data_IF_483944555996
#
_entry.id   IF_483944555996
#
_cell.length_a   1.000
_cell.length_b   1.000
_cell.length_c   1.000
_cell.angle_alpha   90.00
_cell.angle_beta   90.00
_cell.angle_gamma   90.00
#
_symmetry.space_group_name_H-M   'P 1'
#
loop_
_entity.id
_entity.type
_entity.pdbx_description
1 polymer ?
#
# COMPACT_ATOMS: atom_id res chain seq x y z
N UNK A 1 5.15 45.82 75.81
CA UNK A 1 6.48 45.56 74.51
C UNK A 1 5.81 44.09 73.80
N UNK A 2 5.16 44.03 72.57
CA UNK A 2 4.68 42.92 72.08
C UNK A 2 6.08 42.84 71.37
N UNK A 3 6.65 41.67 71.04
CA UNK A 3 7.67 41.68 69.86
C UNK A 3 7.19 40.79 68.79
N UNK A 4 7.43 41.53 67.58
CA UNK A 4 6.97 40.70 66.03
C UNK A 4 7.51 40.09 65.95
N UNK A 5 7.70 38.32 65.46
CA UNK A 5 8.59 37.43 65.17
C UNK A 5 9.21 37.77 63.69
N UNK A 6 10.33 38.27 63.46
CA UNK A 6 11.16 38.68 62.49
C UNK A 6 11.59 37.12 61.81
N UNK A 7 10.98 35.91 61.86
CA UNK A 7 10.80 34.62 61.03
C UNK A 7 10.20 34.32 60.12
N UNK A 8 8.78 35.60 60.13
CA UNK A 8 7.91 35.40 59.33
C UNK A 8 8.18 36.41 57.74
N UNK A 9 9.26 37.27 57.75
CA UNK A 9 9.78 38.09 56.39
C UNK A 9 10.93 37.37 55.45
N UNK A 10 11.86 36.85 56.20
CA UNK A 10 12.46 36.15 55.33
C UNK A 10 12.31 34.94 54.38
N UNK A 11 10.94 34.24 55.35
CA UNK A 11 10.54 33.42 54.23
C UNK A 11 10.12 33.82 53.27
N UNK A 12 9.78 34.89 52.75
CA UNK A 12 8.67 35.24 51.99
C UNK A 12 9.60 35.97 51.01
N UNK A 13 10.41 36.39 51.11
CA UNK A 13 11.61 36.98 50.41
C UNK A 13 12.07 36.07 49.40
N UNK A 14 12.86 34.87 50.29
CA UNK A 14 13.11 33.45 49.09
C UNK A 14 12.36 33.00 48.50
N UNK A 15 11.20 32.65 48.82
CA UNK A 15 10.18 32.76 47.85
C UNK A 15 9.49 33.43 46.62
N UNK A 16 9.93 35.03 46.37
CA UNK A 16 9.72 35.64 45.90
C UNK A 16 10.56 35.64 44.50
N UNK A 17 11.96 35.50 45.30
CA UNK A 17 13.33 35.34 44.61
C UNK A 17 13.22 34.03 43.66
N UNK A 18 12.93 32.95 44.56
CA UNK A 18 12.64 31.75 44.05
C UNK A 18 11.66 31.79 42.57
N UNK A 19 10.82 32.51 42.83
CA UNK A 19 9.57 32.61 41.79
C UNK A 19 9.92 33.38 40.34
N UNK A 20 10.65 34.49 40.78
CA UNK A 20 11.45 35.16 40.04
C UNK A 20 12.28 34.67 39.05
N UNK A 21 13.12 33.86 39.51
CA UNK A 21 14.12 32.95 38.88
C UNK A 21 13.57 31.76 38.12
N UNK A 22 12.52 31.09 38.49
CA UNK A 22 11.53 30.31 37.64
C UNK A 22 10.74 31.01 36.81
N UNK A 23 10.25 32.57 36.63
CA UNK A 23 10.00 33.05 35.25
C UNK A 23 10.61 33.61 34.54
N UNK A 24 11.76 33.83 34.83
CA UNK A 24 12.81 34.15 33.53
C UNK A 24 13.50 32.65 32.95
N UNK A 25 12.97 31.74 33.66
CA UNK A 25 13.57 30.46 33.09
C UNK A 25 12.87 29.96 31.86
N UNK A 26 11.18 31.08 31.78
CA UNK A 26 10.56 30.40 30.63
C UNK A 26 10.63 31.22 29.23
N UNK A 27 12.12 31.83 29.09
CA UNK A 27 12.15 32.42 27.80
C UNK A 27 12.69 31.30 26.89
N UNK A 28 12.15 31.27 25.45
CA UNK A 28 12.85 30.57 24.34
C UNK A 28 12.94 28.92 24.29
N UNK A 29 12.42 28.49 24.47
CA UNK A 29 12.19 26.80 23.74
C UNK A 29 11.70 27.07 22.30
N UNK A 30 12.42 27.29 21.36
CA UNK A 30 12.18 26.88 20.45
C UNK A 30 11.07 26.07 19.96
N UNK A 31 9.57 25.73 20.13
CA UNK A 31 9.45 24.53 19.54
C UNK A 31 9.39 23.98 18.11
N UNK A 32 9.92 22.89 18.64
CA UNK A 32 9.77 21.96 17.42
C UNK A 32 9.09 20.79 16.91
N UNK A 33 8.41 21.77 15.99
CA UNK A 33 6.71 20.75 15.52
C UNK A 33 6.98 19.67 15.49
N UNK A 34 6.48 18.93 15.76
CA UNK A 34 6.03 17.17 15.56
C UNK A 34 5.49 16.94 14.23
N UNK A 35 4.64 17.91 13.98
CA UNK A 35 4.35 17.86 12.60
C UNK A 35 3.83 19.27 12.18
N UNK A 36 3.67 19.26 11.05
CA UNK A 36 3.59 20.46 9.70
C UNK A 36 2.56 20.33 9.23
N UNK A 37 1.65 21.50 8.91
CA UNK A 37 0.50 21.18 7.51
C UNK A 37 0.89 21.22 6.48
N UNK A 38 1.76 20.23 5.80
CA UNK A 38 2.61 20.40 4.42
C UNK A 38 1.74 20.68 3.13
N UNK A 39 1.66 22.13 2.95
CA UNK A 39 1.00 22.49 1.15
C UNK A 39 1.38 22.05 0.36
N UNK A 40 1.06 21.17 0.09
CA UNK A 40 1.62 20.25 -1.40
C UNK A 40 2.73 21.21 -1.97
N UNK A 41 2.73 22.60 -2.14
CA UNK A 41 3.61 23.53 -2.37
C UNK A 41 4.67 23.36 -1.75
N UNK A 42 4.70 23.26 -0.51
CA UNK A 42 5.73 23.68 0.50
C UNK A 42 7.05 21.14 0.59
N UNK A 43 6.05 20.66 -0.62
CA UNK A 43 6.68 18.91 -0.73
C UNK A 43 7.20 19.49 -2.09
N UNK A 44 7.22 20.45 -2.77
CA UNK A 44 7.73 20.35 -4.10
C UNK A 44 6.39 19.82 -5.18
N UNK A 45 5.62 19.31 -4.67
CA UNK A 45 4.06 18.66 -5.45
C UNK A 45 3.51 19.90 -6.70
N UNK A 46 4.09 20.10 -8.08
CA UNK A 46 3.67 20.71 -8.55
C UNK A 46 2.28 20.04 -8.99
N UNK A 47 1.73 20.77 -9.60
CA UNK A 47 0.10 20.04 -10.42
C UNK A 47 -0.32 18.91 -11.13
N UNK A 48 -0.86 18.20 -10.56
CA UNK A 48 -1.09 16.93 -11.50
C UNK A 48 -0.64 17.10 -12.92
N UNK A 49 0.03 15.86 -12.78
CA UNK A 49 0.10 15.57 -14.40
C UNK A 49 0.12 14.31 -15.34
N UNK A 50 -0.92 14.62 -15.99
CA UNK A 50 -0.92 12.70 -16.53
C UNK A 50 0.29 12.55 -17.93
N UNK A 51 0.74 11.80 -17.75
CA UNK A 51 1.72 11.03 -18.46
C UNK A 51 1.32 9.84 -18.78
N UNK A 52 1.94 9.73 -20.41
CA UNK A 52 2.04 8.56 -21.09
C UNK A 52 3.23 8.00 -21.24
N UNK A 53 3.74 6.76 -20.84
CA UNK A 53 4.93 6.09 -20.93
C UNK A 53 4.75 5.14 -22.10
N UNK A 54 5.53 4.65 -22.68
CA UNK A 54 5.49 3.87 -24.18
C UNK A 54 7.46 2.96 -24.12
N UNK A 55 7.37 1.73 -23.53
CA UNK A 55 8.67 1.41 -23.59
C UNK A 55 8.10 -0.68 -23.98
N UNK A 56 9.64 -1.28 -24.02
CA UNK A 56 9.65 -2.84 -23.96
C UNK A 56 10.24 -3.45 -23.13
N UNK A 57 9.16 -4.64 -22.42
CA UNK A 57 9.79 -5.26 -21.41
C UNK A 57 10.48 -6.74 -22.08
N UNK A 58 11.58 -7.47 -21.84
CA UNK A 58 12.33 -8.53 -22.36
C UNK A 58 11.94 -9.47 -21.13
N UNK A 59 11.59 -10.63 -21.10
CA UNK A 59 11.47 -11.54 -20.05
C UNK A 59 12.00 -12.52 -20.76
N UNK A 60 13.50 -12.76 -20.26
CA UNK A 60 14.62 -13.31 -20.93
C UNK A 60 14.76 -14.59 -19.71
N UNK A 61 14.24 -15.96 -20.35
CA UNK A 61 13.55 -16.72 -19.45
C UNK A 61 15.18 -18.11 -19.70
N UNK A 62 15.79 -18.04 -20.12
CA UNK A 62 16.69 -18.83 -20.92
C UNK A 62 17.76 -18.42 -21.27
N UNK A 63 18.66 -19.14 -21.80
CA UNK A 63 20.27 -18.38 -22.41
C UNK A 63 21.13 -18.22 -21.01
N UNK A 64 22.33 -17.39 -21.69
CA UNK A 64 23.90 -17.40 -20.75
C UNK A 64 23.59 -16.58 -19.22
N UNK A 65 22.81 -15.70 -19.51
CA UNK A 65 22.37 -14.14 -18.93
C UNK A 65 20.74 -14.29 -18.75
N UNK A 66 19.91 -15.32 -18.01
CA UNK A 66 18.41 -14.96 -17.60
C UNK A 66 18.26 -13.91 -17.22
N UNK A 67 17.26 -12.83 -17.24
CA UNK A 67 16.32 -11.92 -16.49
C UNK A 67 15.56 -12.56 -15.45
N UNK A 68 15.03 -13.89 -16.07
CA UNK A 68 13.71 -14.37 -15.32
C UNK A 68 14.17 -15.58 -14.74
N UNK A 69 13.91 -15.99 -13.56
CA UNK A 69 14.22 -17.24 -13.00
C UNK A 69 12.89 -17.69 -11.96
N UNK A 70 13.08 -18.86 -12.57
CA UNK A 70 11.94 -19.85 -11.79
C UNK A 70 12.40 -20.35 -10.04
N UNK A 71 11.66 -19.82 -9.13
CA UNK A 71 12.12 -19.82 -7.58
C UNK A 71 11.13 -20.98 -7.32
N UNK A 72 9.92 -20.75 -7.61
CA UNK A 72 8.93 -22.39 -7.52
C UNK A 72 8.70 -23.24 -8.73
N UNK A 73 9.05 -24.22 -8.70
CA UNK A 73 8.31 -25.04 -10.14
C UNK A 73 6.80 -25.46 -9.96
N UNK A 74 6.42 -25.62 -11.10
CA UNK A 74 4.70 -26.09 -10.96
C UNK A 74 4.97 -27.48 -9.79
N UNK A 75 3.65 -27.55 -9.08
CA UNK A 75 3.43 -29.21 -8.49
C UNK A 75 3.34 -30.31 -9.59
N UNK A 76 2.99 -29.76 -10.42
CA UNK A 76 2.80 -31.17 -11.67
C UNK A 76 3.57 -30.86 -12.77
N UNK A 77 4.39 -31.07 -13.53
CA UNK A 77 4.94 -31.12 -15.03
C UNK A 77 4.30 -31.24 -16.17
N UNK A 78 3.29 -31.97 -15.89
CA UNK A 78 2.18 -32.22 -16.80
C UNK A 78 0.86 -30.61 -17.26
N UNK A 79 1.53 -30.03 -16.48
CA UNK A 79 0.33 -28.91 -16.17
C UNK A 79 0.32 -27.65 -17.25
N UNK A 80 -0.79 -27.81 -18.21
CA UNK A 80 -0.35 -26.86 -19.27
C UNK A 80 -0.31 -25.91 -19.50
N UNK A 81 -0.62 -25.00 -17.60
CA UNK A 81 -0.77 -23.76 -17.27
C UNK A 81 0.61 -23.09 -16.48
N UNK A 82 1.03 -25.19 -15.89
CA UNK A 82 2.42 -24.32 -15.07
C UNK A 82 1.47 -23.50 -13.69
N UNK A 83 0.46 -23.87 -13.27
CA UNK A 83 -0.03 -23.80 -12.00
C UNK A 83 0.76 -23.59 -10.67
N UNK A 84 0.69 -22.55 -9.69
CA UNK A 84 1.64 -22.49 -8.67
C UNK A 84 3.10 -22.38 -8.93
N UNK A 85 3.19 -22.07 -10.49
CA UNK A 85 4.89 -21.93 -10.74
C UNK A 85 5.36 -20.17 -10.23
N UNK A 86 6.22 -19.98 -9.42
CA UNK A 86 6.52 -18.29 -9.52
C UNK A 86 8.51 -18.37 -9.84
N UNK A 87 8.20 -17.16 -10.40
CA UNK A 87 9.75 -16.74 -11.36
C UNK A 87 9.73 -15.08 -10.71
N UNK A 88 11.08 -15.02 -10.36
CA UNK A 88 11.60 -13.52 -10.05
C UNK A 88 12.17 -13.23 -11.02
N UNK A 89 11.78 -11.87 -11.13
CA UNK A 89 11.91 -10.97 -12.59
C UNK A 89 13.28 -10.00 -12.59
N UNK A 90 14.42 -9.62 -12.86
CA UNK A 90 15.30 -8.11 -12.65
C UNK A 90 15.33 -8.36 -14.53
N UNK A 91 13.87 -7.78 -15.33
CA UNK A 91 14.18 -7.85 -16.65
C UNK A 91 14.22 -6.07 -17.17
N UNK A 92 15.16 -6.10 -18.45
CA UNK A 92 15.39 -4.75 -18.58
C UNK A 92 13.97 -4.15 -19.26
N UNK A 93 14.00 -2.95 -19.24
CA UNK A 93 13.26 -2.06 -20.27
C UNK A 93 13.96 -1.04 -21.22
N UNK A 94 13.10 -0.89 -22.64
CA UNK A 94 14.18 -0.29 -23.43
C UNK A 94 13.31 0.29 -24.52
N UNK A 95 13.50 1.58 -25.09
CA UNK A 95 12.74 2.05 -26.29
C UNK A 95 12.31 1.26 -27.34
N UNK A 96 13.21 0.32 -28.18
CA UNK A 96 12.85 -0.22 -28.88
C UNK A 96 12.88 -2.03 -28.55
N UNK A 97 12.49 -2.57 -29.27
CA UNK A 97 12.89 -3.90 -29.34
C UNK A 97 13.71 -5.00 -29.22
N UNK A 98 14.85 -4.34 -30.20
CA UNK A 98 15.99 -4.93 -30.37
C UNK A 98 17.02 -3.97 -29.86
N UNK A 99 17.92 -4.29 -29.50
CA UNK A 99 19.50 -3.90 -29.23
C UNK A 99 19.80 -2.30 -29.18
N UNK A 100 18.16 -1.86 -27.89
CA UNK A 100 18.32 -0.20 -27.41
C UNK A 100 18.96 0.14 -26.48
N UNK A 101 18.51 1.48 -26.10
CA UNK A 101 18.65 1.87 -25.06
C UNK A 101 17.74 1.49 -23.93
N UNK A 102 18.59 1.12 -23.01
CA UNK A 102 17.88 0.22 -22.11
C UNK A 102 17.63 2.24 -20.81
N UNK A 103 15.91 1.80 -20.90
CA UNK A 103 15.31 3.13 -19.37
C UNK A 103 14.79 2.58 -18.39
N UNK A 104 15.06 1.03 -18.29
CA UNK A 104 14.86 1.14 -16.71
C UNK A 104 14.37 -0.73 -16.71
N UNK A 105 14.00 -1.18 -15.27
CA UNK A 105 14.27 -2.62 -15.17
C UNK A 105 13.12 -2.50 -14.44
N UNK A 106 11.87 -3.90 -14.81
CA UNK A 106 11.18 -4.33 -14.61
C UNK A 106 11.25 -5.49 -13.01
N UNK A 107 11.02 -5.57 -12.12
CA UNK A 107 11.59 -6.39 -10.48
C UNK A 107 10.70 -6.65 -9.92
N UNK A 108 10.40 -7.66 -9.40
CA UNK A 108 9.38 -8.02 -8.90
C UNK A 108 9.86 -9.61 -9.15
N UNK A 109 7.80 -10.09 -8.93
CA UNK A 109 7.68 -11.75 -9.15
C UNK A 109 6.71 -12.11 -10.12
N UNK A 110 6.11 -12.67 -10.65
CA UNK A 110 4.99 -13.10 -11.33
C UNK A 110 4.96 -14.49 -11.23
N UNK A 111 3.81 -15.05 -11.28
CA UNK A 111 3.09 -16.62 -10.90
C UNK A 111 2.06 -17.17 -11.11
N UNK A 112 2.25 -18.39 -12.18
CA UNK A 112 1.01 -18.95 -12.25
C UNK A 112 -0.43 -19.02 -11.49
N UNK A 113 -1.17 -18.06 -12.20
CA UNK A 113 -2.45 -18.29 -11.31
C UNK A 113 -3.66 -18.76 -10.97
N UNK A 114 -3.39 -19.48 -12.53
CA UNK A 114 -4.87 -20.14 -13.52
C UNK A 114 -4.25 -21.23 -13.79
N UNK A 115 -5.62 -22.71 -13.30
CA UNK A 115 -5.40 -23.70 -13.67
C UNK A 115 -5.68 -24.29 -15.06
N UNK A 116 -6.80 -23.21 -15.55
CA UNK A 116 -7.67 -23.20 -16.52
C UNK A 116 -6.76 -22.31 -18.24
N UNK A 117 -5.94 -21.63 -18.00
CA UNK A 117 -5.53 -20.43 -19.13
C UNK A 117 -4.34 -19.98 -18.63
N UNK A 118 -3.52 -19.14 -19.29
CA UNK A 118 -1.84 -18.62 -19.30
C UNK A 118 -2.36 -17.78 -18.53
N UNK A 119 -2.86 -17.66 -17.28
CA UNK A 119 -3.11 -15.99 -16.38
C UNK A 119 -1.73 -16.06 -15.35
N UNK A 120 -1.00 -14.91 -15.54
CA UNK A 120 -0.12 -14.51 -14.51
C UNK A 120 -0.68 -13.46 -13.48
N UNK A 121 0.17 -13.83 -12.22
CA UNK A 121 -0.38 -12.32 -11.35
C UNK A 121 1.11 -11.75 -11.67
N UNK A 122 1.36 -10.27 -11.73
CA UNK A 122 2.23 -9.70 -11.63
C UNK A 122 2.16 -9.29 -10.62
N UNK A 123 3.29 -9.18 -9.87
CA UNK A 123 3.88 -8.23 -8.74
C UNK A 123 5.03 -8.09 -8.58
N UNK A 124 5.03 -6.16 -9.41
CA UNK A 124 6.10 -5.95 -9.81
C UNK A 124 6.72 -4.17 -9.78
N UNK A 125 7.95 -4.11 -9.88
CA UNK A 125 8.15 -2.82 -10.03
C UNK A 125 8.82 -1.92 -11.66
N UNK A 126 8.46 -1.16 -11.99
CA UNK A 126 9.29 -0.52 -13.62
C UNK A 126 10.06 0.34 -12.75
N UNK A 127 11.64 0.09 -12.21
CA UNK A 127 12.65 1.38 -11.67
C UNK A 127 13.07 2.01 -13.18
N UNK A 128 12.87 3.07 -13.24
CA UNK A 128 13.56 3.98 -14.31
C UNK A 128 14.38 4.48 -14.09
N UNK A 129 15.84 4.48 -14.94
CA UNK A 129 16.99 4.75 -15.53
C UNK A 129 17.29 6.00 -15.51
N UNK A 130 16.55 6.24 -16.61
CA UNK A 130 17.04 7.44 -17.62
C UNK A 130 16.47 8.52 -17.43
N UNK A 131 16.74 9.77 -18.03
CA UNK A 131 16.59 10.86 -18.32
C UNK A 131 15.92 11.77 -17.25
N UNK A 132 14.25 12.85 -17.19
CA UNK A 132 14.06 12.95 -16.01
C UNK A 132 13.47 11.87 -15.31
N UNK A 133 12.88 10.89 -15.31
CA UNK A 133 12.64 9.84 -14.27
C UNK A 133 13.44 9.09 -13.95
N UNK A 134 14.75 8.95 -13.87
CA UNK A 134 15.88 8.34 -13.10
C UNK A 134 15.84 8.40 -11.70
N UNK A 135 15.84 7.35 -11.37
CA UNK A 135 15.40 6.85 -9.76
C UNK A 135 13.77 7.04 -9.09
N UNK A 136 13.27 7.10 -10.09
CA UNK A 136 11.47 6.91 -10.21
C UNK A 136 11.36 5.60 -10.16
N UNK A 137 10.27 5.17 -9.77
CA UNK A 137 9.31 3.84 -9.53
C UNK A 137 7.76 3.92 -9.93
N UNK A 138 7.55 2.99 -10.89
CA UNK A 138 6.06 3.05 -10.74
C UNK A 138 5.76 1.27 -10.12
N UNK A 139 5.07 0.87 -9.02
CA UNK A 139 4.41 -0.08 -8.64
C UNK A 139 2.93 -0.81 -9.39
N UNK A 140 3.09 -2.19 -9.80
CA UNK A 140 2.30 -2.75 -10.41
C UNK A 140 1.93 -4.45 -9.92
N UNK A 141 0.75 -4.57 -9.71
CA UNK A 141 -0.23 -5.36 -9.38
C UNK A 141 -1.19 -5.98 -9.70
N UNK A 142 -1.28 -6.93 -10.63
CA UNK A 142 -2.93 -7.07 -11.33
C UNK A 142 -2.32 -8.40 -12.12
N UNK A 143 -3.31 -8.83 -12.87
CA UNK A 143 -3.72 -10.46 -13.52
C UNK A 143 -2.74 -10.04 -15.36
N UNK A 144 -2.01 -10.52 -15.73
CA UNK A 144 -1.79 -10.45 -16.90
C UNK A 144 -2.46 -12.27 -17.70
N UNK A 145 -3.13 -12.20 -18.32
CA UNK A 145 -3.52 -13.49 -19.10
C UNK A 145 -2.48 -13.23 -20.87
N UNK A 146 -1.73 -14.21 -20.76
CA UNK A 146 -0.65 -13.42 -21.57
C UNK A 146 -1.02 -13.99 -23.45
N UNK A 147 -2.04 -14.87 -23.56
CA UNK A 147 -2.63 -15.20 -24.82
C UNK A 147 -3.60 -13.97 -25.06
N UNK A 148 -4.07 -13.25 -24.42
CA UNK A 148 -5.07 -11.53 -24.63
C UNK A 148 -3.98 -10.69 -25.65
N UNK A 149 -4.56 -10.37 -26.60
CA UNK A 149 -4.39 -9.12 -27.26
C UNK A 149 -3.61 -7.93 -26.65
N UNK A 150 -4.65 -7.73 -25.72
CA UNK A 150 -4.64 -6.37 -24.82
C UNK A 150 -4.62 -6.82 -23.48
N UNK A 151 -3.77 -6.54 -22.60
CA UNK A 151 -3.64 -6.96 -21.17
C UNK A 151 -3.80 -5.85 -20.39
N UNK A 152 -4.70 -5.51 -19.47
CA UNK A 152 -4.09 -4.28 -18.39
C UNK A 152 -3.98 -4.28 -17.45
N UNK A 153 -3.29 -3.53 -16.42
CA UNK A 153 -2.70 -4.17 -15.20
C UNK A 153 -2.32 -2.87 -14.43
N UNK A 154 -3.53 -2.75 -13.49
CA UNK A 154 -3.32 -1.47 -12.11
C UNK A 154 -1.50 -0.87 -12.08
N UNK A 155 -1.93 0.45 -12.00
CA UNK A 155 -0.25 1.37 -11.32
C UNK A 155 -1.07 1.64 -9.94
N UNK A 156 -0.49 0.87 -9.04
CA UNK A 156 -0.58 0.91 -7.63
C UNK A 156 -0.13 2.04 -6.57
N UNK A 157 0.74 2.37 -7.13
CA UNK A 157 1.44 3.41 -7.11
C UNK A 157 2.89 4.00 -7.42
N UNK A 158 3.90 4.84 -6.91
CA UNK A 158 4.90 5.25 -7.35
C UNK A 158 6.01 5.71 -6.27
N UNK A 159 6.80 5.82 -6.80
CA UNK A 159 8.07 6.55 -5.97
C UNK A 159 9.06 7.92 -6.93
N UNK A 160 9.47 8.72 -6.51
CA UNK A 160 10.09 9.68 -7.05
C UNK A 160 9.15 10.61 -7.78
N UNK A 161 9.54 11.31 -8.95
CA UNK A 161 8.94 11.85 -10.15
C UNK A 161 7.21 10.94 -9.59
N UNK A 162 7.52 9.76 -9.48
CA UNK A 162 5.81 8.94 -9.44
C UNK A 162 4.98 9.46 -8.22
N UNK A 163 5.97 9.86 -7.12
CA UNK A 163 5.04 9.73 -6.03
C UNK A 163 3.68 10.17 -6.02
N UNK A 164 2.34 9.46 -5.60
CA UNK A 164 0.89 9.51 -5.47
C UNK A 164 0.33 9.14 -6.70
N UNK A 165 1.33 8.32 -7.68
CA UNK A 165 0.96 7.74 -8.96
C UNK A 165 -0.29 6.88 -8.87
N UNK A 166 -1.08 7.12 -10.12
CA UNK A 166 -2.28 6.03 -10.11
C UNK A 166 -2.25 5.92 -11.80
N UNK A 167 -3.05 5.01 -11.78
CA UNK A 167 -3.22 4.61 -13.32
C UNK A 167 -3.34 3.13 -13.90
N UNK A 168 -2.84 2.59 -15.42
CA UNK A 168 -2.53 1.67 -15.36
C UNK A 168 -1.73 1.22 -16.59
N UNK A 169 -1.57 -0.12 -16.37
CA UNK A 169 -0.65 -0.15 -17.95
C UNK A 169 -1.13 -1.02 -19.18
N UNK A 170 -1.78 -1.36 -20.14
CA UNK A 170 -1.71 -2.13 -21.42
C UNK A 170 -0.33 -2.45 -21.97
N UNK A 171 -0.27 -4.05 -21.96
CA UNK A 171 0.90 -4.55 -22.43
C UNK A 171 0.00 -5.43 -23.72
N UNK A 172 1.27 -5.00 -24.64
CA UNK A 172 0.40 -6.45 -26.27
C UNK A 172 1.91 -7.33 -26.09
N UNK A 173 1.66 -8.52 -26.36
CA UNK A 173 2.58 -8.92 -26.74
C UNK A 173 3.70 -8.78 -28.29
N UNK A 174 4.87 -8.39 -28.60
CA UNK A 174 5.47 -8.27 -29.62
C UNK A 174 6.04 -9.27 -30.27
N UNK A 175 6.84 -10.10 -29.86
CA UNK A 175 7.77 -11.41 -29.87
C UNK A 175 6.97 -12.31 -28.90
N UNK A 176 6.57 -13.46 -28.98
CA UNK A 176 6.38 -14.59 -28.35
C UNK A 176 7.36 -15.23 -28.94
N UNK A 177 8.51 -15.56 -28.04
CA UNK A 177 9.10 -17.36 -28.35
C UNK A 177 9.27 -17.77 -26.73
N UNK A 178 9.01 -19.23 -26.43
CA UNK A 178 9.05 -20.00 -25.37
C UNK A 178 10.28 -20.11 -24.95
N UNK A 179 11.30 -18.98 -25.35
CA UNK A 179 12.76 -19.03 -24.46
C UNK A 179 13.28 -17.85 -24.23
N UNK A 180 12.32 -16.79 -25.08
CA UNK A 180 12.32 -15.25 -25.29
C UNK A 180 11.10 -14.95 -24.97
N UNK A 181 10.24 -14.17 -24.29
CA UNK A 181 9.02 -13.12 -24.38
C UNK A 181 9.43 -12.15 -24.96
N UNK A 182 8.80 -11.11 -25.48
CA UNK A 182 9.25 -9.50 -25.59
C UNK A 182 7.83 -9.01 -25.84
N UNK A 183 7.20 -7.72 -24.80
CA UNK A 183 6.38 -7.58 -24.27
C UNK A 183 6.60 -5.75 -24.69
N UNK A 184 5.37 -5.63 -25.46
CA UNK A 184 5.43 -3.71 -25.38
C UNK A 184 4.15 -3.58 -24.47
N UNK A 185 4.85 -2.36 -23.95
CA UNK A 185 3.63 -2.12 -22.81
C UNK A 185 3.76 -0.32 -22.79
N UNK A 186 2.57 0.39 -22.64
CA UNK A 186 2.11 1.62 -22.97
C UNK A 186 1.25 1.98 -21.20
N UNK A 187 1.56 3.03 -20.87
CA UNK A 187 0.89 3.26 -19.17
C UNK A 187 0.62 4.81 -19.43
N UNK A 188 -0.85 4.85 -18.94
CA UNK A 188 -1.32 6.20 -18.87
C UNK A 188 -1.54 6.80 -17.25
N UNK A 189 -1.32 7.30 -16.65
CA UNK A 189 -1.36 7.94 -15.85
C UNK A 189 -2.40 8.87 -15.05
N UNK A 190 -3.80 8.58 -14.70
CA UNK A 190 -4.39 9.92 -14.74
C UNK A 190 -5.52 9.41 -13.92
N UNK A 191 -5.64 10.47 -12.77
CA UNK A 191 -6.50 10.68 -11.69
C UNK A 191 -7.92 11.30 -11.34
N UNK A 192 -8.48 10.38 -11.08
CA UNK A 192 -10.13 10.00 -10.09
C UNK A 192 -10.50 8.82 -9.25
N UNK A 193 -10.90 8.72 -8.77
CA UNK A 193 -11.53 7.80 -7.37
C UNK A 193 -11.85 6.62 -7.20
N UNK A 194 -11.68 5.19 -7.30
CA UNK A 194 -12.36 3.74 -6.52
C UNK A 194 -11.23 4.05 -5.24
N UNK A 195 -11.67 3.74 -3.92
CA UNK A 195 -10.99 3.33 -2.90
C UNK A 195 -10.62 2.36 -2.71
N UNK A 196 -11.39 1.37 -3.27
CA UNK A 196 -10.64 -0.18 -3.41
C UNK A 196 -10.86 -0.62 -4.58
N UNK A 197 -10.12 -1.81 -5.31
CA UNK A 197 -10.07 -2.24 -6.85
C UNK A 197 -9.63 -3.67 -6.49
N UNK A 198 -11.06 -3.86 -7.49
CA UNK A 198 -10.23 -5.72 -7.51
C UNK A 198 -8.87 -6.07 -7.97
N UNK A 199 -8.31 -6.69 -7.58
CA UNK A 199 -7.15 -7.34 -7.81
C UNK A 199 -7.26 -8.51 -8.60
N UNK A 200 -8.27 -9.47 -7.97
CA UNK A 200 -8.47 -10.80 -8.90
C UNK A 200 -10.13 -11.10 -8.69
N UNK A 201 -10.82 -11.27 -9.67
CA UNK A 201 -12.66 -11.99 -9.42
C UNK A 201 -12.36 -13.69 -9.02
N UNK A 202 -13.33 -14.03 -8.11
CA UNK A 202 -13.56 -15.68 -7.40
C UNK A 202 -13.50 -16.08 -8.53
N UNK A 203 -12.59 -17.27 -8.69
CA UNK A 203 -13.02 -18.44 -10.04
C UNK A 203 -13.85 -19.17 -9.84
N UNK A 204 -15.19 -19.21 -9.31
CA UNK A 204 -16.23 -19.98 -9.65
C UNK A 204 -17.34 -18.92 -9.79
N UNK A 205 -17.71 -19.02 -11.10
CA UNK A 205 -18.73 -18.24 -11.51
C UNK A 205 -19.76 -18.45 -10.48
N UNK A 206 -20.26 -18.82 -9.97
CA UNK A 206 -21.46 -19.34 -8.86
C UNK A 206 -21.12 -19.35 -7.32
N UNK A 207 -19.91 -18.55 -7.23
CA UNK A 207 -19.30 -19.01 -5.51
C UNK A 207 -20.16 -18.06 -4.89
N UNK A 208 -21.20 -17.97 -4.12
CA UNK A 208 -21.55 -17.35 -3.05
C UNK A 208 -20.39 -16.67 -2.05
N UNK A 209 -19.41 -17.23 -2.30
CA UNK A 209 -17.99 -16.72 -0.94
C UNK A 209 -16.90 -15.96 -1.41
N UNK A 210 -17.19 -15.64 -2.96
CA UNK A 210 -15.73 -15.22 -3.74
C UNK A 210 -14.73 -15.66 -3.89
N UNK A 211 -14.51 -16.79 -3.24
CA UNK A 211 -12.84 -17.40 -3.24
C UNK A 211 -12.01 -17.25 -3.74
N UNK A 212 -10.95 -16.45 -3.68
CA UNK A 212 -10.20 -16.32 -4.56
C UNK A 212 -10.06 -14.45 -5.30
N UNK A 213 -11.14 -14.12 -4.56
CA UNK A 213 -11.23 -12.88 -4.84
C UNK A 213 -10.11 -11.84 -4.29
N UNK A 214 -9.64 -11.38 -4.64
CA UNK A 214 -8.25 -10.24 -3.90
C UNK A 214 -8.76 -8.24 -4.24
N UNK A 215 -8.33 -8.03 -3.03
CA UNK A 215 -9.21 -6.01 -3.62
C UNK A 215 -7.92 -5.45 -3.13
N UNK A 216 -7.50 -4.74 -3.75
CA UNK A 216 -6.05 -3.76 -3.22
C UNK A 216 -7.12 -2.34 -2.14
N UNK A 217 -6.99 -1.89 -1.33
CA UNK A 217 -7.92 -1.27 -0.32
C UNK A 217 -6.86 0.37 -0.05
N UNK A 218 -7.16 1.16 -0.81
CA UNK A 218 -6.93 2.68 -0.21
C UNK A 218 -7.75 3.42 0.92
N UNK A 219 -8.38 2.90 1.91
CA UNK A 219 -9.45 3.04 2.44
C UNK A 219 -9.47 4.88 3.04
N UNK A 220 -10.07 5.44 3.29
CA UNK A 220 -10.41 6.46 4.02
C UNK A 220 -10.94 6.16 5.75
N UNK A 221 -10.20 6.72 6.91
CA UNK A 221 -10.55 6.29 8.34
C UNK A 221 -11.39 7.61 8.86
N UNK A 222 -12.53 7.65 9.12
CA UNK A 222 -13.18 8.61 9.10
C UNK A 222 -13.61 8.72 10.89
N UNK A 223 -13.93 9.53 11.57
CA UNK A 223 -14.49 9.84 12.83
C UNK A 223 -15.34 9.16 13.15
N UNK A 224 -16.24 9.52 12.10
CA UNK A 224 -18.01 8.99 11.76
C UNK A 224 -18.32 8.54 11.01
N UNK A 225 -19.30 7.49 10.95
CA UNK A 225 -19.70 6.38 9.63
C UNK A 225 -19.81 7.12 8.33
N UNK A 226 -20.39 8.40 8.30
CA UNK A 226 -20.68 9.43 7.13
C UNK A 226 -19.40 9.56 6.54
N UNK A 227 -19.32 9.68 4.90
CA UNK A 227 -18.19 9.81 4.34
C UNK A 227 -17.67 11.20 4.42
N UNK A 228 -18.18 12.48 4.81
CA UNK A 228 -18.10 13.78 5.56
C UNK A 228 -17.56 13.78 6.36
N UNK A 229 -17.36 12.97 7.00
CA UNK A 229 -16.65 13.10 8.40
C UNK A 229 -15.21 13.14 8.14
N UNK A 230 -14.56 14.16 9.50
CA UNK A 230 -13.24 13.93 9.20
C UNK A 230 -12.59 12.95 9.29
N UNK A 231 -11.80 13.11 8.07
CA UNK A 231 -10.71 12.27 8.09
C UNK A 231 -9.59 11.75 9.15
N UNK A 232 -9.22 10.58 9.83
CA UNK A 232 -8.58 10.42 10.74
C UNK A 232 -7.00 9.56 10.80
N UNK A 233 -7.01 8.88 9.08
CA UNK A 233 -6.10 8.04 8.39
C UNK A 233 -6.75 7.32 7.53
N UNK A 234 -5.65 6.17 7.32
CA UNK A 234 -6.08 5.70 5.65
C UNK A 234 -6.04 4.13 6.23
N UNK A 235 -6.56 3.04 5.33
CA UNK A 235 -6.09 1.99 5.46
C UNK A 235 -5.99 1.47 4.69
N UNK A 236 -4.78 0.65 4.37
CA UNK A 236 -3.74 0.52 3.29
C UNK A 236 -2.97 -0.55 3.22
N UNK A 237 -3.74 -1.60 1.89
CA UNK A 237 -2.98 -2.98 1.71
C UNK A 237 -4.07 -3.58 0.85
N UNK A 238 -4.29 -4.87 1.30
CA UNK A 238 -5.02 -5.89 0.43
C UNK A 238 -5.91 -6.89 1.47
N UNK A 239 -7.34 -6.86 0.98
CA UNK A 239 -7.99 -8.00 1.35
C UNK A 239 -8.44 -9.02 0.58
N UNK A 240 -8.61 -10.66 0.83
CA UNK A 240 -8.85 -11.36 0.13
C UNK A 240 -10.15 -12.82 0.81
N UNK A 241 -10.75 -12.94 -0.31
CA UNK A 241 -11.09 -14.00 -0.26
C UNK A 241 -10.73 -15.49 0.32
N UNK A 242 -10.64 -15.94 1.77
CA UNK A 242 -9.06 -16.96 1.58
C UNK A 242 -10.19 -18.30 2.03
N UNK A 243 -11.62 -18.54 2.56
CA UNK A 243 -12.26 -19.54 2.44
C UNK A 243 -13.50 -20.04 1.48
N UNK A 244 -13.27 -21.16 0.94
CA UNK A 244 -13.79 -22.01 -0.01
C UNK A 244 -15.39 -22.40 0.75
N UNK A 245 -15.87 -22.14 2.13
CA UNK A 245 -16.76 -22.43 2.99
C UNK A 245 -17.45 -21.26 3.48
N UNK A 246 -16.71 -19.99 3.53
CA UNK A 246 -17.16 -19.32 4.66
C UNK A 246 -16.80 -17.68 3.51
N UNK A 247 -18.00 -16.49 4.10
CA UNK A 247 -17.86 -14.91 3.63
C UNK A 247 -16.47 -14.69 4.44
N UNK A 248 -15.48 -14.71 4.13
CA UNK A 248 -14.59 -14.56 4.93
C UNK A 248 -13.30 -13.84 4.17
N UNK A 249 -12.66 -12.30 5.19
CA UNK A 249 -11.31 -12.21 3.96
C UNK A 249 -10.25 -12.15 5.19
N UNK A 250 -9.28 -12.31 4.46
CA UNK A 250 -7.52 -12.43 5.20
C UNK A 250 -7.48 -11.22 4.50
N UNK A 251 -7.31 -10.07 6.12
CA UNK A 251 -6.68 -8.65 6.15
C UNK A 251 -5.59 -8.69 5.86
N UNK A 252 -4.69 -8.24 5.00
CA UNK A 252 -3.43 -7.37 5.60
C UNK A 252 -3.13 -6.19 4.80
N UNK A 253 -3.54 -5.49 6.05
CA UNK A 253 -3.67 -3.42 6.14
C UNK A 253 -3.01 -3.05 6.96
N UNK A 254 -1.97 -1.73 6.65
CA UNK A 254 -1.48 -1.48 7.20
C UNK A 254 -2.80 0.07 7.65
N UNK A 255 -3.04 0.36 9.02
CA UNK A 255 -3.36 1.31 9.70
C UNK A 255 -3.07 3.06 9.85
N UNK A 256 -2.66 3.75 8.84
CA UNK A 256 -1.83 4.95 9.11
C UNK A 256 -2.68 6.19 9.32
N UNK A 257 -2.01 6.31 10.62
CA UNK A 257 -2.88 7.73 11.11
C UNK A 257 -2.25 9.06 10.71
N UNK A 258 -3.17 9.91 10.60
CA UNK A 258 -3.09 11.50 9.95
C UNK A 258 -2.73 12.57 10.48
N UNK A 259 -3.24 12.14 11.91
CA UNK A 259 -3.69 13.31 12.96
C UNK A 259 -3.82 13.33 14.32
N UNK A 260 -4.21 14.18 15.16
CA UNK A 260 -4.04 13.89 16.83
C UNK A 260 -2.32 13.39 17.31
N UNK A 261 -2.39 12.50 18.16
CA UNK A 261 -0.87 12.12 18.68
C UNK A 261 -0.43 11.29 18.58
N UNK A 262 -1.47 10.78 17.11
CA UNK A 262 -0.74 9.55 16.86
C UNK A 262 -0.50 9.69 15.00
N UNK A 263 -0.48 10.66 14.60
CA UNK A 263 -0.18 11.55 13.35
C UNK A 263 1.43 10.99 13.46
N UNK A 264 1.32 9.95 12.01
CA UNK A 264 2.78 9.36 11.32
C UNK A 264 2.82 8.16 12.04
N UNK A 265 2.27 7.59 12.34
CA UNK A 265 2.28 6.12 13.24
C UNK A 265 1.32 4.90 12.33
N UNK A 266 1.80 3.99 12.04
CA UNK A 266 0.70 3.14 11.55
C UNK A 266 0.85 1.41 12.27
N UNK A 267 -0.60 1.00 12.46
CA UNK A 267 -0.72 -0.41 12.86
C UNK A 267 -0.82 -1.23 11.76
N UNK A 268 -0.15 -2.39 11.95
CA UNK A 268 -0.42 -3.73 10.70
C UNK A 268 -0.78 -4.25 11.38
N UNK A 269 -2.01 -4.73 10.72
CA UNK A 269 -3.04 -5.85 10.65
C UNK A 269 -3.23 -7.21 9.67
N UNK A 270 -2.95 -8.31 10.15
CA UNK A 270 -2.59 -9.32 9.74
C UNK A 270 -4.03 -10.15 10.14
N UNK A 271 -5.00 -10.40 9.71
CA UNK A 271 -5.61 -11.42 10.57
C UNK A 271 -7.23 -11.81 9.75
N UNK A 272 -8.07 -13.09 10.10
CA UNK A 272 -8.87 -13.53 9.24
C UNK A 272 -10.49 -12.19 9.91
N UNK A 273 -11.42 -12.13 8.80
CA UNK A 273 -12.55 -11.21 9.00
C UNK A 273 -13.61 -11.36 8.42
N UNK A 274 -14.31 -12.86 9.18
CA UNK A 274 -15.32 -13.14 9.17
C UNK A 274 -16.92 -11.91 8.50
N UNK A 275 -17.14 -11.49 7.86
CA UNK A 275 -17.64 -10.20 7.62
C UNK A 275 -18.92 -10.73 8.11
N UNK A 276 -19.78 -11.79 7.67
CA UNK A 276 -21.17 -12.16 8.28
C UNK A 276 -21.02 -12.11 9.42
N UNK A 277 -20.48 -12.48 10.54
CA UNK A 277 -20.27 -12.22 11.79
C UNK A 277 -20.62 -10.79 12.99
N UNK A 278 -21.14 -10.80 14.00
CA UNK A 278 -21.12 -9.73 14.82
C UNK A 278 -19.84 -8.37 14.55
N UNK A 279 -19.21 -9.01 15.72
CA UNK A 279 -18.10 -8.48 15.93
C UNK A 279 -16.91 -8.91 15.46
N UNK A 280 -15.55 -8.78 15.12
CA UNK A 280 -14.42 -9.50 14.43
C UNK A 280 -13.31 -9.53 14.91
N UNK A 281 -12.31 -9.72 15.33
CA UNK A 281 -11.43 -9.60 15.99
C UNK A 281 -10.11 -9.86 14.68
N UNK A 282 -9.17 -8.97 14.93
CA UNK A 282 -8.03 -9.20 14.01
C UNK A 282 -6.46 -8.89 14.79
N UNK A 283 -5.61 -9.19 14.71
CA UNK A 283 -4.70 -8.99 15.62
C UNK A 283 -3.68 -8.28 14.82
N UNK A 284 -2.83 -7.01 15.42
CA UNK A 284 -1.73 -6.19 15.30
C UNK A 284 -0.68 -6.90 15.56
N UNK A 285 -0.13 -7.03 14.53
CA UNK A 285 1.34 -7.58 14.74
C UNK A 285 2.49 -6.87 14.35
N UNK A 286 1.89 -5.52 14.40
CA UNK A 286 3.20 -4.70 14.48
C UNK A 286 2.58 -2.79 14.35
N UNK A 287 3.78 -2.05 14.83
CA UNK A 287 3.29 -0.99 14.43
C UNK A 287 4.61 -0.34 14.35
N UNK A 288 4.30 0.88 13.75
CA UNK A 288 5.31 2.09 13.32
C UNK A 288 5.60 3.56 14.65
N UNK A 289 6.56 4.21 14.90
CA UNK A 289 7.02 5.45 15.70
C UNK A 289 6.14 5.24 16.70
N UNK A 290 5.30 6.23 17.41
CA UNK A 290 4.41 5.74 18.27
C UNK A 290 4.26 4.49 18.71
N UNK A 291 4.29 3.36 17.87
CA UNK A 291 3.59 2.17 17.79
C UNK A 291 4.28 0.72 17.71
N UNK A 292 5.65 1.55 18.07
CA UNK A 292 6.97 0.41 17.75
C UNK A 292 6.66 -0.21 18.77
N UNK A 293 7.24 -1.96 18.48
CA UNK A 293 6.84 -3.05 19.23
C UNK A 293 5.60 -3.39 19.46
N UNK A 294 4.88 -2.07 19.01
CA UNK A 294 3.40 -2.22 19.59
C UNK A 294 2.15 -3.15 19.38
N UNK A 295 1.29 -4.32 20.33
CA UNK A 295 0.90 -5.72 19.97
C UNK A 295 -0.59 -5.40 20.39
N UNK A 296 -1.48 -5.83 19.94
CA UNK A 296 -2.93 -5.68 20.31
C UNK A 296 -4.26 -6.61 19.56
N UNK A 297 -5.19 -5.91 19.29
CA UNK A 297 -6.33 -6.31 18.68
C UNK A 297 -7.07 -4.98 18.11
N UNK A 298 -7.53 -5.57 16.44
CA UNK A 298 -8.85 -4.88 15.89
C UNK A 298 -9.90 -5.78 16.08
N UNK A 299 -10.66 -5.17 16.90
CA UNK A 299 -12.41 -5.10 16.61
C UNK A 299 -13.03 -4.66 15.62
N UNK A 300 -13.91 -5.14 14.42
CA UNK A 300 -14.91 -4.39 13.32
C UNK A 300 -15.70 -5.11 13.62
N UNK A 301 -16.40 -3.89 13.33
CA UNK A 301 -18.46 -4.37 13.32
C UNK A 301 -18.56 -3.58 11.58
N UNK A 302 -19.37 -4.62 10.96
CA UNK A 302 -20.40 -4.13 10.08
C UNK A 302 -21.17 -2.88 9.96
N UNK A 303 -21.03 -1.60 9.62
CA UNK A 303 -22.34 -0.60 10.58
C UNK A 303 -23.17 -0.41 9.00
N UNK A 304 -23.00 -0.82 7.64
CA UNK A 304 -23.66 -0.25 6.89
C UNK A 304 -23.15 -1.31 5.46
N UNK A 305 -23.99 -2.01 4.74
CA UNK A 305 -23.42 -2.82 3.63
C UNK A 305 -24.85 -2.79 2.49
N UNK A 306 -24.01 -2.37 1.22
CA UNK A 306 -24.74 -2.52 0.21
C UNK A 306 -24.45 -3.36 -0.62
N UNK A 307 -25.51 -4.65 -1.28
CA UNK A 307 -25.03 -5.63 -1.46
C UNK A 307 -24.98 -5.12 -3.30
N UNK A 308 -25.74 -4.02 -3.41
CA UNK A 308 -25.75 -3.62 -4.90
C UNK A 308 -24.07 -3.12 -5.34
N UNK A 309 -23.43 -2.21 -4.61
CA UNK A 309 -22.54 -1.45 -4.88
C UNK A 309 -21.51 -1.90 -4.40
N UNK A 310 -21.68 -3.25 -3.38
CA UNK A 310 -20.61 -3.94 -2.38
C UNK A 310 -19.96 -2.58 -1.92
N UNK A 311 -20.05 -1.27 -1.29
CA UNK A 311 -19.43 -0.56 -0.06
C UNK A 311 -19.93 -0.91 1.24
N UNK A 312 -19.31 -0.89 2.02
CA UNK A 312 -19.22 -0.68 3.58
C UNK A 312 -18.90 -0.11 3.70
N UNK A 313 -19.39 0.44 5.37
CA UNK A 313 -19.01 1.00 6.35
C UNK A 313 -18.66 0.04 7.46
N UNK A 314 -17.67 0.32 8.12
CA UNK A 314 -16.75 -0.63 8.52
C UNK A 314 -16.29 0.27 10.28
N UNK A 315 -17.22 -0.27 11.05
CA UNK A 315 -16.35 0.31 12.53
C UNK A 315 -15.19 -0.54 13.18
N UNK A 316 -14.54 0.71 13.56
CA UNK A 316 -12.90 0.04 14.44
C UNK A 316 -12.92 0.39 15.97
N UNK A 317 -12.94 -0.07 16.55
CA UNK A 317 -12.09 -0.53 18.15
C UNK A 317 -10.45 -0.83 17.96
N UNK A 318 -9.97 -0.12 17.98
CA UNK A 318 -8.65 -0.47 18.24
C UNK A 318 -7.52 -0.35 19.40
N UNK A 319 -7.42 -1.38 20.22
CA UNK A 319 -6.58 -1.85 21.23
C UNK A 319 -4.89 -2.42 21.17
N UNK A 320 -4.48 -1.14 21.30
CA UNK A 320 -2.88 -1.18 21.20
C UNK A 320 -1.99 -0.91 22.33
N UNK A 321 -0.83 -2.06 22.89
CA UNK A 321 0.38 -1.74 24.21
C UNK A 321 1.32 -1.50 23.37
N UNK A 322 1.70 -0.17 23.41
CA UNK A 322 3.00 0.40 23.18
C UNK A 322 3.62 1.65 24.06
N UNK A 323 5.38 1.86 23.69
CA UNK A 323 5.84 2.44 25.05
C UNK A 323 6.15 3.44 24.44
#
# INVERSE_FOLDING_TARGET
MAKTPLGTLILTSDFLFLFIVYTFSLATAKSHHFSRTLSPTNLGLKKEKLSHLHFYFHDIVSGRNPSAIKVVLPPNNASSTGFGMVAMIDDPLTVKPESSKLVGRAQGIYASASQSEDGLLMVMNFAFMEGKYNGSGLSVLGRNVVLLTVREMPIIGGSGLFRFARGYVQARTHNYNPKTGMLLWSMMLKGHRPTAMGIAKAAIANSSVGFGMMMIADEPLTLKPHRSSKLVGRAQGIYASASQSEFDFLMVLSLTFMEGKYNGSSLSVLGRNPIVSGEREMPIVGGTVVFKFGGGYVKAKTYEYDNKTLNAVVEYNVCVLHH
#
